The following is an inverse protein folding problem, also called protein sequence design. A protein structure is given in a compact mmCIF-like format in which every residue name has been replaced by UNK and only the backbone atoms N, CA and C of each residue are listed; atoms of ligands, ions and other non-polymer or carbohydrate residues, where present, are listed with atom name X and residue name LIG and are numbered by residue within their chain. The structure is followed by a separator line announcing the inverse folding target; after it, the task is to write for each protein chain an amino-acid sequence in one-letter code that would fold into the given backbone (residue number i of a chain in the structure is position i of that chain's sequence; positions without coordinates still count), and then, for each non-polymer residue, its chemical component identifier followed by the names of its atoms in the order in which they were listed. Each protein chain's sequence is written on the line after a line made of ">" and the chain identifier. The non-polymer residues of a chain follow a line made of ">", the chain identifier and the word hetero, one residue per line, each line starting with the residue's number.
data_IF_561039632865
#
_entry.id   IF_561039632865
#
_cell.length_a   1.000
_cell.length_b   1.000
_cell.length_c   1.000
_cell.angle_alpha   90.00
_cell.angle_beta   90.00
_cell.angle_gamma   90.00
#
_symmetry.space_group_name_H-M   'P 1'
#
loop_
_entity.id
_entity.type
_entity.pdbx_description
1 polymer ?
#
# COMPACT_ATOMS: atom_id res chain seq x y z
N UNK A 1 -38.92 -33.13 51.57
CA UNK A 1 -38.48 -31.66 52.70
C UNK A 1 -36.89 -31.37 51.80
N UNK A 2 -36.96 -30.33 51.42
CA UNK A 2 -35.49 -29.87 50.84
C UNK A 2 -34.99 -30.33 49.73
N UNK A 3 -35.31 -29.63 48.46
CA UNK A 3 -34.50 -29.32 47.99
C UNK A 3 -33.78 -27.61 47.65
N UNK A 4 -32.52 -27.72 47.88
CA UNK A 4 -31.90 -26.64 47.87
C UNK A 4 -31.48 -26.14 46.57
N UNK A 5 -32.05 -25.08 46.60
CA UNK A 5 -31.89 -24.06 44.80
C UNK A 5 -30.45 -23.86 45.14
N UNK A 6 -28.96 -23.72 44.36
CA UNK A 6 -28.40 -22.67 43.42
C UNK A 6 -27.96 -23.86 43.01
N UNK A 7 -27.49 -23.10 40.86
CA UNK A 7 -26.82 -22.07 40.79
C UNK A 7 -27.47 -21.39 39.68
N UNK A 8 -27.98 -19.99 39.62
CA UNK A 8 -26.97 -18.92 38.94
C UNK A 8 -26.57 -19.07 37.85
N UNK A 9 -27.10 -19.22 36.81
CA UNK A 9 -26.62 -19.16 35.04
C UNK A 9 -26.52 -17.99 34.96
N UNK A 10 -25.15 -17.38 34.35
CA UNK A 10 -24.88 -16.00 34.25
C UNK A 10 -25.70 -16.00 32.85
N UNK A 11 -27.17 -15.69 32.60
CA UNK A 11 -27.78 -14.67 31.59
C UNK A 11 -27.33 -13.41 31.13
N UNK A 12 -27.56 -13.40 30.02
CA UNK A 12 -27.05 -11.92 29.25
C UNK A 12 -27.96 -10.09 30.53
N UNK A 13 -26.93 -10.02 31.04
CA UNK A 13 -27.42 -8.74 31.90
C UNK A 13 -28.21 -8.35 31.05
N UNK A 14 -29.49 -8.50 32.13
CA UNK A 14 -30.97 -7.88 32.08
C UNK A 14 -31.09 -6.46 32.71
N UNK A 15 -31.83 -5.98 31.77
CA UNK A 15 -32.73 -4.58 33.03
C UNK A 15 -31.20 -3.36 33.11
N UNK A 16 -31.37 -2.85 34.04
CA UNK A 16 -30.30 -1.38 34.40
C UNK A 16 -29.05 -1.97 34.37
N UNK A 17 -28.10 -2.46 34.16
CA UNK A 17 -26.99 -2.82 33.92
C UNK A 17 -26.74 -2.53 32.55
N UNK A 18 -27.63 -2.97 31.62
CA UNK A 18 -27.67 -2.79 29.84
C UNK A 18 -28.03 -1.88 29.35
N UNK A 19 -28.96 -1.02 30.15
CA UNK A 19 -28.98 0.34 29.72
C UNK A 19 -27.89 1.33 30.21
N UNK A 20 -26.75 1.19 31.14
CA UNK A 20 -25.58 1.37 31.96
C UNK A 20 -25.18 1.89 30.38
N UNK A 21 -24.55 0.21 30.59
CA UNK A 21 -23.69 0.18 29.42
C UNK A 21 -23.75 -0.04 28.40
N UNK A 22 -25.28 0.71 27.77
CA UNK A 22 -25.82 1.17 26.11
C UNK A 22 -25.31 2.34 26.00
N UNK A 23 -25.68 3.02 27.42
CA UNK A 23 -25.52 4.90 27.66
C UNK A 23 -23.86 4.90 27.81
N UNK A 24 -23.38 4.27 28.03
CA UNK A 24 -21.89 4.48 28.08
C UNK A 24 -20.96 4.28 26.60
N UNK A 25 -21.86 3.17 26.19
CA UNK A 25 -21.47 3.03 24.72
C UNK A 25 -21.95 4.18 23.82
N UNK A 26 -22.77 4.92 23.46
CA UNK A 26 -23.42 5.99 23.13
C UNK A 26 -22.37 6.79 23.43
N UNK A 27 -22.34 7.22 24.58
CA UNK A 27 -21.28 8.60 25.07
C UNK A 27 -20.13 8.39 24.63
N UNK A 28 -19.14 7.66 24.18
CA UNK A 28 -18.46 7.10 23.81
C UNK A 28 -18.26 7.26 22.41
N UNK A 29 -19.25 6.70 21.64
CA UNK A 29 -19.49 7.16 20.17
C UNK A 29 -19.73 8.14 19.58
N UNK A 30 -20.98 9.13 20.41
CA UNK A 30 -20.39 10.32 20.11
C UNK A 30 -19.17 11.45 20.30
N UNK A 31 -18.31 11.00 21.19
CA UNK A 31 -16.80 11.37 21.30
C UNK A 31 -16.83 10.99 20.28
N UNK A 32 -16.13 9.82 20.08
CA UNK A 32 -15.59 9.18 18.63
C UNK A 32 -15.93 9.93 17.78
N UNK A 33 -17.29 9.88 17.45
CA UNK A 33 -17.62 10.77 16.23
C UNK A 33 -17.21 12.24 15.94
N UNK A 34 -17.24 13.08 16.81
CA UNK A 34 -16.59 14.48 17.03
C UNK A 34 -15.11 14.55 16.94
N UNK A 35 -14.58 13.63 17.70
CA UNK A 35 -13.27 13.34 17.54
C UNK A 35 -12.89 13.45 15.98
N UNK A 36 -13.75 12.30 15.33
CA UNK A 36 -13.29 11.71 13.90
C UNK A 36 -13.82 13.40 12.66
N UNK A 37 -14.93 14.20 13.31
CA UNK A 37 -15.32 15.20 12.62
C UNK A 37 -14.23 16.07 12.74
N UNK A 38 -13.53 15.98 13.53
CA UNK A 38 -12.39 17.00 14.10
C UNK A 38 -11.48 17.07 12.93
N UNK A 39 -10.81 15.89 13.19
CA UNK A 39 -10.00 15.06 12.75
C UNK A 39 -9.85 15.87 11.11
N UNK A 40 -11.10 15.26 10.23
CA UNK A 40 -11.65 15.30 8.43
C UNK A 40 -11.21 16.49 8.59
N UNK A 41 -12.04 17.39 9.55
CA UNK A 41 -12.32 19.20 9.26
C UNK A 41 -11.26 19.89 8.81
N UNK A 42 -9.89 19.35 9.75
CA UNK A 42 -8.84 20.05 9.74
C UNK A 42 -7.69 19.52 8.63
N UNK A 43 -7.98 18.30 8.10
CA UNK A 43 -7.35 17.85 7.22
C UNK A 43 -7.19 18.64 5.53
N UNK A 44 -5.80 19.12 5.20
CA UNK A 44 -5.94 19.97 4.04
C UNK A 44 -6.55 19.21 2.89
N UNK A 45 -7.57 19.92 2.07
CA UNK A 45 -7.95 19.30 1.17
C UNK A 45 -6.57 18.26 0.13
N UNK A 46 -5.98 18.63 -0.27
CA UNK A 46 -4.50 18.39 -1.00
C UNK A 46 -4.13 17.01 -0.27
N UNK A 47 -4.11 16.58 1.13
CA UNK A 47 -3.77 15.61 1.49
C UNK A 47 -5.31 14.31 2.05
N UNK A 48 -5.94 14.91 1.38
CA UNK A 48 -7.45 14.36 1.74
C UNK A 48 -7.66 13.24 0.65
N UNK A 49 -8.01 11.67 0.81
CA UNK A 49 -8.08 10.65 -0.24
C UNK A 49 -9.52 11.22 -0.75
N UNK A 50 -9.29 11.22 -1.75
CA UNK A 50 -10.94 11.46 -2.49
C UNK A 50 -11.55 10.42 -2.54
N UNK A 51 -13.07 10.17 -2.59
CA UNK A 51 -14.10 9.17 -2.58
C UNK A 51 -13.56 7.82 -3.23
N UNK A 52 -12.93 8.12 -4.70
CA UNK A 52 -12.63 6.94 -5.30
C UNK A 52 -11.29 6.13 -4.26
N UNK A 53 -10.03 6.62 -3.85
CA UNK A 53 -9.41 6.40 -3.28
C UNK A 53 -10.00 5.67 -2.03
N UNK A 54 -10.64 5.85 -1.57
CA UNK A 54 -10.90 5.52 -0.29
C UNK A 54 -11.97 4.31 -0.72
N UNK A 55 -12.31 4.18 -1.52
CA UNK A 55 -13.16 3.21 -1.76
C UNK A 55 -12.48 2.13 -2.46
N UNK A 56 -11.26 2.42 -3.43
CA UNK A 56 -9.94 1.48 -4.08
C UNK A 56 -9.27 0.99 -2.17
N UNK A 57 -9.14 2.01 -1.11
CA UNK A 57 -8.36 1.88 0.00
C UNK A 57 -9.15 0.21 0.43
N UNK A 58 -10.40 0.69 0.93
CA UNK A 58 -11.37 -0.03 0.84
C UNK A 58 -11.31 -1.43 0.95
N UNK A 59 -11.72 -1.67 -0.52
CA UNK A 59 -11.39 -2.85 -1.17
C UNK A 59 -10.01 -3.77 -1.40
N UNK A 60 -8.80 -3.07 -0.82
CA UNK A 60 -7.78 -3.77 -1.28
C UNK A 60 -7.41 -3.89 0.76
N UNK A 61 -7.94 -3.34 1.45
CA UNK A 61 -7.94 -4.09 2.61
C UNK A 61 -8.80 -5.42 2.68
N UNK A 62 -9.90 -5.38 2.04
CA UNK A 62 -10.71 -6.20 2.45
C UNK A 62 -10.16 -7.45 2.00
N UNK A 63 -9.34 -7.35 0.62
CA UNK A 63 -8.76 -8.30 -0.08
C UNK A 63 -7.54 -9.02 0.34
N UNK A 64 -6.33 -8.02 0.99
CA UNK A 64 -5.52 -8.34 1.79
C UNK A 64 -6.30 -9.23 2.94
N UNK A 65 -6.82 -8.46 3.54
CA UNK A 65 -7.12 -9.53 5.12
C UNK A 65 -7.64 -10.71 4.46
N UNK A 66 -8.58 -11.53 3.50
CA UNK A 66 -8.86 -12.19 2.90
C UNK A 66 -7.68 -13.11 2.04
N UNK A 67 -6.77 -12.83 1.42
CA UNK A 67 -5.87 -13.99 0.90
C UNK A 67 -4.93 -14.11 2.26
N UNK A 68 -4.64 -13.11 3.55
CA UNK A 68 -3.76 -13.18 4.03
C UNK A 68 -4.56 -14.72 5.23
N UNK A 69 -6.01 -14.26 5.51
CA UNK A 69 -6.46 -15.33 5.98
C UNK A 69 -6.61 -16.73 5.37
N UNK A 70 -6.86 -16.76 4.33
CA UNK A 70 -6.89 -17.70 3.57
C UNK A 70 -5.71 -19.00 3.27
N UNK A 71 -4.65 -18.18 3.21
CA UNK A 71 -3.47 -19.18 3.57
C UNK A 71 -3.22 -19.63 4.37
N UNK A 72 -2.90 -18.92 5.87
CA UNK A 72 -2.75 -19.19 6.90
C UNK A 72 -4.13 -20.39 7.56
N UNK A 73 -5.28 -20.38 6.84
CA UNK A 73 -6.10 -21.30 7.28
C UNK A 73 -5.85 -22.73 6.81
N UNK A 74 -5.28 -22.58 5.28
CA UNK A 74 -4.76 -23.69 4.81
C UNK A 74 -3.75 -24.00 4.89
N UNK A 75 -2.59 -23.37 5.70
CA UNK A 75 -1.64 -24.19 6.21
C UNK A 75 -2.19 -24.98 7.48
N UNK A 76 -3.31 -24.43 8.06
CA UNK A 76 -3.35 -24.70 9.48
C UNK A 76 -4.32 -25.95 9.54
N UNK A 77 -5.10 -26.02 8.44
CA UNK A 77 -5.73 -27.46 8.10
C UNK A 77 -4.57 -28.39 7.89
N UNK A 78 -4.15 -28.01 6.92
CA UNK A 78 -2.91 -29.34 6.89
C UNK A 78 -1.99 -30.00 8.20
N UNK A 79 -2.25 -28.67 8.85
CA UNK A 79 -0.71 -28.99 10.05
C UNK A 79 -2.18 -29.81 11.19
N UNK A 80 -3.08 -29.42 11.15
CA UNK A 80 -4.14 -30.02 12.61
C UNK A 80 -5.20 -31.24 11.65
N UNK A 81 -4.87 -31.79 10.81
CA UNK A 81 -5.67 -32.53 9.82
C UNK A 81 -6.64 -32.85 10.39
N UNK A 82 -7.42 -33.89 10.89
CA UNK A 82 -8.83 -34.17 11.64
C UNK A 82 -9.23 -33.69 12.72
N UNK A 83 -8.22 -33.17 13.36
CA UNK A 83 -8.26 -31.90 14.70
C UNK A 83 -8.82 -30.41 14.02
N UNK A 84 -8.57 -30.41 12.45
CA UNK A 84 -8.86 -28.51 12.83
C UNK A 84 -10.84 -28.51 12.51
N UNK A 85 -11.14 -27.60 13.57
CA UNK A 85 -12.34 -27.52 13.28
C UNK A 85 -12.97 -27.24 12.20
N UNK A 86 -14.23 -27.83 11.91
CA UNK A 86 -15.00 -28.03 10.26
C UNK A 86 -15.54 -26.41 9.66
N UNK A 87 -15.01 -24.94 10.62
CA UNK A 87 -15.42 -23.67 10.48
C UNK A 87 -14.10 -23.29 9.95
N UNK A 88 -13.39 -23.44 9.83
CA UNK A 88 -11.71 -23.20 9.26
C UNK A 88 -11.97 -23.25 7.72
N UNK A 89 -12.65 -24.74 7.56
CA UNK A 89 -12.60 -25.39 6.05
C UNK A 89 -13.80 -24.15 5.42
N UNK A 90 -14.16 -23.02 5.75
CA UNK A 90 -15.57 -22.83 5.33
C UNK A 90 -15.38 -20.88 5.32
N UNK A 91 -15.23 -20.43 4.08
CA UNK A 91 -14.28 -19.53 3.29
C UNK A 91 -15.46 -18.73 3.32
N UNK A 92 -16.46 -18.84 3.42
CA UNK A 92 -17.37 -18.02 3.65
C UNK A 92 -17.76 -17.17 5.19
N UNK A 93 -16.68 -17.79 5.75
CA UNK A 93 -16.97 -16.83 7.26
C UNK A 93 -15.42 -15.85 7.66
N UNK A 94 -15.45 -14.98 7.14
CA UNK A 94 -14.69 -13.94 7.94
C UNK A 94 -14.15 -13.74 8.98
N UNK A 95 -12.86 -14.12 9.87
CA UNK A 95 -12.32 -14.17 11.17
C UNK A 95 -11.83 -13.02 11.31
N UNK A 96 -10.51 -12.94 10.37
CA UNK A 96 -9.70 -11.95 10.68
C UNK A 96 -10.04 -10.66 10.77
N UNK A 97 -10.74 -10.09 9.67
CA UNK A 97 -12.02 -8.74 9.24
C UNK A 97 -12.19 -7.89 10.58
N UNK A 98 -13.24 -8.46 11.27
CA UNK A 98 -13.76 -8.22 12.58
C UNK A 98 -13.25 -7.71 13.32
N UNK A 99 -12.39 -8.71 13.72
CA UNK A 99 -11.58 -8.50 14.97
C UNK A 99 -10.14 -7.55 14.42
N UNK A 100 -9.63 -7.29 13.65
CA UNK A 100 -8.84 -6.04 12.73
C UNK A 100 -9.73 -5.02 12.85
N UNK A 101 -10.87 -4.75 12.78
CA UNK A 101 -11.61 -3.42 12.89
C UNK A 101 -11.89 -3.08 14.36
N UNK A 102 -11.87 -3.79 15.33
CA UNK A 102 -12.06 -3.81 16.77
C UNK A 102 -10.76 -3.81 17.22
N UNK A 103 -9.44 -4.28 16.78
CA UNK A 103 -8.30 -4.38 17.47
C UNK A 103 -7.71 -2.92 16.76
N UNK A 104 -8.12 -2.31 15.44
CA UNK A 104 -7.81 -0.96 15.36
C UNK A 104 -6.32 -1.27 14.54
N UNK A 105 -5.82 -2.18 13.87
CA UNK A 105 -4.60 -2.92 13.55
C UNK A 105 -4.06 -2.60 11.94
N UNK A 106 -5.83 -1.97 11.54
CA UNK A 106 -5.24 -1.83 10.00
C UNK A 106 -5.08 0.47 9.71
N UNK A 107 -5.08 0.84 10.94
CA UNK A 107 -4.71 2.23 11.14
C UNK A 107 -3.16 2.18 11.20
N UNK A 108 -2.43 1.27 11.06
CA UNK A 108 -1.17 1.13 11.16
C UNK A 108 -0.31 2.08 9.90
N UNK A 109 0.90 2.80 10.30
CA UNK A 109 0.83 4.28 9.46
C UNK A 109 1.74 3.54 8.31
N UNK A 110 1.91 2.44 8.31
CA UNK A 110 2.89 1.59 6.74
C UNK A 110 2.15 1.15 5.75
N UNK A 111 0.85 0.17 6.55
CA UNK A 111 0.22 -0.28 5.44
C UNK A 111 -0.72 0.90 4.95
N UNK A 112 -1.19 1.81 5.84
CA UNK A 112 -1.96 2.78 4.97
C UNK A 112 -1.05 4.10 4.19
N UNK A 113 -0.22 4.07 4.02
CA UNK A 113 0.74 4.76 3.30
C UNK A 113 1.50 3.57 1.74
N UNK A 114 1.16 2.30 2.24
CA UNK A 114 1.21 1.23 1.18
C UNK A 114 -0.14 1.25 0.00
N UNK A 115 -1.06 1.61 0.76
CA UNK A 115 -2.21 1.65 0.08
C UNK A 115 -2.60 2.98 -0.82
N UNK A 116 -2.63 3.91 -0.05
CA UNK A 116 -2.69 5.22 -0.37
C UNK A 116 -1.23 5.24 -1.69
N UNK A 117 -0.32 4.96 -1.38
CA UNK A 117 0.48 4.42 -2.66
C UNK A 117 0.09 4.06 -3.84
N UNK A 118 -0.62 2.67 -3.68
CA UNK A 118 -1.27 1.68 -4.31
C UNK A 118 -2.32 2.31 -5.21
N UNK A 119 -3.12 3.20 -4.41
CA UNK A 119 -4.50 3.91 -5.38
C UNK A 119 -3.33 5.09 -6.34
N UNK A 120 -2.84 5.69 -5.72
CA UNK A 120 -2.03 7.10 -6.30
C UNK A 120 -1.63 6.19 -7.29
N UNK A 121 -0.73 5.14 -8.03
CA UNK A 121 -0.11 4.37 -8.79
C UNK A 121 -1.10 4.03 -9.92
N UNK A 122 -2.22 3.33 -9.44
CA UNK A 122 -3.20 3.31 -10.43
C UNK A 122 -3.87 4.35 -10.82
N UNK A 123 -4.09 5.15 -10.14
CA UNK A 123 -4.81 6.68 -10.65
C UNK A 123 -3.57 7.40 -11.46
N UNK A 124 -2.67 7.63 -11.29
CA UNK A 124 -1.42 7.59 -12.46
C UNK A 124 -1.72 7.06 -13.49
N UNK A 125 -1.52 5.85 -13.65
CA UNK A 125 -1.25 4.36 -14.67
C UNK A 125 -2.86 4.75 -15.40
N UNK A 126 -3.82 4.80 -15.10
CA UNK A 126 -4.83 5.17 -15.54
C UNK A 126 -4.98 5.92 -16.45
N UNK A 127 -4.45 7.51 -15.62
CA UNK A 127 -4.53 8.85 -16.47
C UNK A 127 -3.62 8.89 -17.62
N UNK A 128 -2.61 8.07 -17.57
CA UNK A 128 -1.55 8.09 -18.76
C UNK A 128 -2.08 7.52 -19.54
N UNK A 129 -2.82 6.01 -19.57
CA UNK A 129 -3.50 5.00 -20.56
C UNK A 129 -4.35 5.96 -21.50
N UNK A 130 -5.07 6.61 -20.59
CA UNK A 130 -6.17 7.07 -21.14
C UNK A 130 -5.56 8.40 -22.22
N UNK A 131 -4.87 9.07 -21.73
CA UNK A 131 -3.84 10.37 -22.56
C UNK A 131 -3.37 9.65 -23.70
N UNK A 132 -2.17 8.08 -23.47
CA UNK A 132 -2.04 7.43 -24.76
C UNK A 132 -3.04 7.04 -25.76
N UNK A 133 -4.79 7.03 -25.33
CA UNK A 133 -5.45 5.98 -26.01
C UNK A 133 -6.21 7.22 -26.93
N UNK A 134 -5.95 8.54 -26.50
CA UNK A 134 -6.41 10.16 -27.29
C UNK A 134 -5.37 10.52 -28.14
N UNK A 135 -3.95 9.85 -28.35
CA UNK A 135 -2.95 9.69 -29.37
C UNK A 135 -3.18 9.51 -30.50
N UNK A 136 -3.55 10.22 -31.64
CA UNK A 136 -3.51 9.71 -32.74
C UNK A 136 -2.53 9.15 -33.46
N UNK A 137 -0.95 8.61 -32.76
CA UNK A 137 0.25 7.37 -33.29
C UNK A 137 -0.09 6.80 -31.85
N UNK A 138 -0.39 5.33 -32.30
CA UNK A 138 -0.66 4.34 -31.10
C UNK A 138 1.14 4.16 -30.46
N UNK A 139 0.83 4.28 -29.19
CA UNK A 139 1.68 3.52 -27.92
C UNK A 139 1.99 2.24 -28.56
N UNK A 140 3.21 2.03 -28.78
CA UNK A 140 3.96 0.83 -28.76
C UNK A 140 3.88 -0.01 -29.89
N UNK A 141 4.39 0.67 -31.08
CA UNK A 141 5.49 -0.04 -32.19
C UNK A 141 6.84 -0.24 -31.94
N UNK A 142 7.38 -0.01 -30.41
CA UNK A 142 8.45 -0.38 -30.20
C UNK A 142 8.30 -1.36 -29.03
N UNK A 143 8.89 -2.68 -28.95
CA UNK A 143 8.65 -3.23 -27.99
C UNK A 143 9.76 -2.30 -26.88
N UNK A 144 9.01 -2.89 -25.57
CA UNK A 144 9.77 -2.56 -24.57
C UNK A 144 11.42 -3.07 -24.79
N UNK A 145 12.40 -2.29 -24.56
CA UNK A 145 13.65 -3.09 -24.33
C UNK A 145 13.93 -3.81 -22.92
N UNK A 146 13.28 -4.94 -22.72
CA UNK A 146 13.14 -5.76 -21.28
C UNK A 146 13.89 -7.00 -21.93
N UNK A 147 15.15 -7.43 -20.90
CA UNK A 147 15.54 -9.26 -21.41
C UNK A 147 14.51 -10.03 -20.96
N UNK A 148 14.06 -11.06 -21.95
CA UNK A 148 13.42 -12.26 -21.95
C UNK A 148 12.66 -12.59 -20.77
N UNK A 149 14.19 -12.89 -19.51
CA UNK A 149 14.22 -13.42 -18.59
C UNK A 149 13.89 -12.58 -17.36
N UNK A 150 13.33 -11.41 -17.54
CA UNK A 150 12.98 -10.14 -16.88
C UNK A 150 11.79 -10.15 -17.09
N UNK A 151 11.23 -9.78 -18.36
CA UNK A 151 10.03 -9.55 -18.76
C UNK A 151 8.37 -10.41 -18.07
N UNK A 152 8.77 -11.69 -18.60
CA UNK A 152 7.79 -12.61 -17.68
C UNK A 152 7.21 -12.13 -16.41
N UNK A 153 8.59 -12.22 -15.38
CA UNK A 153 8.54 -12.12 -14.36
C UNK A 153 7.47 -10.30 -14.29
N UNK A 154 8.43 -9.64 -14.78
CA UNK A 154 7.63 -8.10 -14.79
C UNK A 154 6.32 -8.10 -15.02
N UNK A 155 5.80 -8.86 -16.19
CA UNK A 155 4.49 -8.40 -16.46
C UNK A 155 3.14 -9.45 -16.01
N UNK A 156 4.07 -10.35 -14.93
CA UNK A 156 2.64 -11.12 -14.32
C UNK A 156 2.49 -10.23 -12.90
N UNK A 157 3.66 -9.49 -12.55
CA UNK A 157 3.83 -8.84 -10.90
C UNK A 157 3.04 -7.65 -11.59
N UNK A 158 2.77 -7.11 -13.00
CA UNK A 158 1.86 -5.82 -13.44
C UNK A 158 0.58 -6.59 -13.70
N UNK A 159 0.63 -7.40 -14.04
CA UNK A 159 -1.35 -7.81 -14.32
C UNK A 159 -1.64 -8.02 -12.77
N UNK A 160 -0.55 -8.42 -11.60
CA UNK A 160 -1.77 -8.57 -10.51
C UNK A 160 -2.19 -7.35 -9.97
N UNK A 161 -1.56 -6.17 -10.21
CA UNK A 161 -1.69 -5.33 -9.40
C UNK A 161 -3.98 -4.36 -10.03
N UNK A 162 -4.13 -5.13 -11.10
CA UNK A 162 -5.66 -4.60 -10.85
C UNK A 162 -5.88 -6.26 -11.32
N UNK A 163 -7.48 -5.82 -10.68
CA UNK A 163 -8.32 -7.10 -10.68
C UNK A 163 -8.84 -6.68 -12.31
N UNK A 164 -10.11 -7.93 -12.69
CA UNK A 164 -10.59 -8.05 -13.80
C UNK A 164 -11.59 -6.67 -14.41
N UNK A 165 -11.89 -6.32 -13.36
CA UNK A 165 -12.61 -4.92 -13.52
C UNK A 165 -11.90 -3.64 -13.71
N UNK A 166 -10.58 -3.68 -13.42
CA UNK A 166 -9.34 -2.54 -13.45
C UNK A 166 -8.73 -2.21 -12.40
N UNK A 167 -9.61 -2.47 -11.47
CA UNK A 167 -9.64 -1.37 -9.60
C UNK A 167 -8.23 -2.10 -9.04
N UNK A 168 -7.59 -1.24 -8.38
CA UNK A 168 -6.74 -1.81 -7.77
C UNK A 168 -6.36 -2.98 -7.11
N UNK A 169 -5.54 -3.88 -6.85
CA UNK A 169 -5.81 -4.77 -6.22
C UNK A 169 -4.24 -4.89 -5.14
N UNK A 170 -4.19 -5.40 -4.08
CA UNK A 170 -2.96 -5.41 -3.19
C UNK A 170 -3.26 -7.29 -2.52
N UNK A 171 -2.38 -8.12 -3.15
CA UNK A 171 -2.16 -8.97 -2.18
C UNK A 171 -1.02 -9.36 -1.57
N UNK A 172 -0.96 -10.33 -0.24
CA UNK A 172 0.33 -10.07 0.39
C UNK A 172 1.34 -10.73 -0.17
N UNK A 173 1.49 -11.38 -1.41
CA UNK A 173 2.84 -11.31 -2.05
C UNK A 173 3.59 -9.75 -2.05
N UNK A 174 2.74 -9.00 -2.27
CA UNK A 174 3.06 -7.34 -3.08
C UNK A 174 3.01 -6.64 -1.78
N UNK A 175 3.65 -7.11 -0.51
CA UNK A 175 3.88 -6.22 1.11
C UNK A 175 5.43 -6.27 1.10
N UNK A 176 5.90 -5.06 1.55
CA UNK A 176 7.12 -5.33 2.31
C UNK A 176 7.19 -6.50 3.03
N UNK A 177 8.22 -7.19 3.51
CA UNK A 177 8.79 -8.38 4.27
C UNK A 177 8.27 -7.83 5.67
N UNK A 178 8.95 -6.82 6.27
CA UNK A 178 8.22 -6.08 7.63
C UNK A 178 6.65 -6.04 7.98
N UNK A 179 6.11 -5.54 6.57
CA UNK A 179 4.36 -5.57 7.16
C UNK A 179 3.98 -6.89 7.01
N UNK A 180 4.30 -7.88 6.13
CA UNK A 180 3.68 -9.01 6.02
C UNK A 180 4.03 -9.53 7.35
N UNK A 181 5.25 -9.37 8.00
CA UNK A 181 5.51 -10.17 9.57
C UNK A 181 4.68 -9.91 10.23
N UNK A 182 4.60 -8.39 10.42
CA UNK A 182 3.27 -7.73 11.29
C UNK A 182 1.66 -8.38 11.02
N UNK A 183 1.58 -8.46 9.70
CA UNK A 183 0.31 -9.10 9.39
C UNK A 183 -0.33 -10.11 9.15
N UNK A 184 0.99 -11.41 9.28
CA UNK A 184 0.71 -12.41 9.03
C UNK A 184 0.53 -13.03 10.85
N UNK A 185 1.07 -12.19 11.82
CA UNK A 185 1.02 -12.42 13.28
C UNK A 185 -0.01 -12.43 13.85
N UNK A 186 -0.49 -10.58 13.23
CA UNK A 186 -2.07 -9.86 13.51
C UNK A 186 -3.09 -11.46 13.00
N UNK A 187 -2.81 -11.79 11.90
CA UNK A 187 -4.15 -12.89 11.26
C UNK A 187 -3.84 -14.43 11.90
N UNK A 188 -3.05 -14.44 12.34
CA UNK A 188 -2.49 -15.81 13.06
C UNK A 188 -2.79 -15.95 14.41
N UNK A 189 -3.04 -14.35 15.36
CA UNK A 189 -3.35 -14.16 16.53
C UNK A 189 -5.23 -14.06 16.74
N UNK A 190 -5.80 -13.28 15.45
CA UNK A 190 -7.39 -13.10 15.40
C UNK A 190 -8.02 -14.77 15.02
N UNK A 191 -6.88 -15.90 14.32
CA UNK A 191 -7.12 -16.91 14.33
C UNK A 191 -7.14 -18.10 15.53
N UNK A 192 -6.35 -17.45 16.20
CA UNK A 192 -6.22 -18.06 17.83
C UNK A 192 -6.97 -17.75 18.55
N UNK A 193 -7.78 -16.67 18.51
CA UNK A 193 -8.96 -16.14 19.40
C UNK A 193 -10.37 -16.50 18.97
N UNK A 194 -10.41 -16.73 17.21
CA UNK A 194 -11.40 -17.81 17.09
C UNK A 194 -11.44 -18.71 17.67
N UNK A 195 -10.32 -19.65 17.32
CA UNK A 195 -10.13 -21.62 18.07
C UNK A 195 -10.46 -21.49 19.20
N UNK A 196 -9.74 -20.46 20.22
CA UNK A 196 -10.33 -20.69 21.56
C UNK A 196 -11.45 -20.93 21.85
N UNK A 197 -12.05 -19.99 21.10
CA UNK A 197 -13.66 -20.21 21.38
C UNK A 197 -14.54 -21.54 20.63
N UNK A 198 -14.21 -21.88 19.49
CA UNK A 198 -14.78 -22.53 18.86
C UNK A 198 -14.29 -24.29 18.31
N UNK A 199 -13.13 -24.21 19.60
CA UNK A 199 -13.10 -25.75 19.93
C UNK A 199 -11.82 -26.30 20.82
N UNK A 200 -11.64 -27.40 21.58
CA UNK A 200 -10.88 -27.48 22.96
C UNK A 200 -10.29 -28.42 21.85
N UNK A 201 -9.00 -27.22 21.49
CA UNK A 201 -7.78 -27.73 20.94
C UNK A 201 -6.86 -27.82 22.49
N UNK A 202 -5.85 -28.60 22.22
CA UNK A 202 -4.73 -28.01 22.88
C UNK A 202 -4.58 -26.93 22.82
N UNK A 203 -4.09 -26.40 23.55
CA UNK A 203 -3.30 -24.75 23.49
C UNK A 203 -2.04 -24.82 22.95
N UNK A 204 -0.94 -25.72 23.07
CA UNK A 204 0.22 -25.90 22.69
C UNK A 204 0.17 -26.70 20.93
N UNK A 205 -0.58 -27.66 20.84
CA UNK A 205 -0.65 -28.02 19.44
C UNK A 205 -1.29 -26.73 18.51
N UNK A 206 -1.93 -25.89 19.47
CA UNK A 206 -2.61 -24.94 18.19
C UNK A 206 -1.58 -23.77 18.21
N UNK A 207 -1.26 -23.47 19.16
CA UNK A 207 0.03 -22.33 18.57
C UNK A 207 1.08 -22.76 18.10
N UNK A 208 1.24 -24.33 18.19
CA UNK A 208 3.03 -24.43 17.35
C UNK A 208 1.99 -24.64 15.63
N UNK A 209 0.47 -25.47 15.15
CA UNK A 209 0.23 -25.44 14.28
C UNK A 209 0.13 -23.90 13.45
N UNK A 210 -0.06 -22.80 14.37
CA UNK A 210 -0.31 -21.46 13.48
C UNK A 210 0.95 -20.24 13.75
N UNK A 211 2.25 -21.09 14.39
CA UNK A 211 3.78 -20.58 14.12
C UNK A 211 3.89 -21.27 12.85
N UNK A 212 3.45 -22.86 12.89
CA UNK A 212 4.30 -22.93 11.26
C UNK A 212 3.54 -22.83 10.07
N UNK A 213 2.19 -22.24 9.93
CA UNK A 213 1.68 -21.84 8.96
C UNK A 213 2.39 -20.47 8.94
N UNK A 214 2.55 -19.71 9.75
CA UNK A 214 2.82 -18.26 9.62
C UNK A 214 4.63 -18.38 8.75
N UNK A 215 5.02 -19.46 9.54
CA UNK A 215 6.60 -19.10 8.92
C UNK A 215 6.90 -19.79 7.42
N UNK A 216 5.84 -20.69 7.30
CA UNK A 216 6.20 -21.31 5.58
C UNK A 216 5.32 -20.11 4.88
N UNK A 217 4.44 -19.41 5.54
CA UNK A 217 4.02 -17.94 4.50
C UNK A 217 5.01 -17.00 4.34
N UNK A 218 5.90 -17.05 5.55
CA UNK A 218 7.20 -15.90 5.45
C UNK A 218 8.22 -16.37 4.57
N UNK A 219 8.82 -17.52 4.89
CA UNK A 219 9.28 -18.10 3.54
C UNK A 219 9.14 -17.88 2.53
N UNK A 220 7.76 -18.40 2.03
CA UNK A 220 8.02 -18.56 0.73
C UNK A 220 7.84 -16.66 -0.28
N UNK A 221 7.71 -15.92 1.05
CA UNK A 221 8.04 -14.47 0.33
C UNK A 221 9.21 -13.93 -0.11
N UNK A 222 8.95 -13.27 -1.36
CA UNK A 222 10.25 -12.80 -1.98
C UNK A 222 10.06 -11.50 -2.71
N UNK A 223 10.57 -10.60 -1.65
CA UNK A 223 10.24 -8.93 -2.55
C UNK A 223 10.46 -8.75 -3.67
N UNK A 224 11.69 -9.95 -4.63
CA UNK A 224 11.71 -9.45 -5.86
C UNK A 224 10.87 -9.65 -6.52
N UNK A 225 10.02 -10.17 -6.46
CA UNK A 225 8.60 -10.87 -7.19
C UNK A 225 7.47 -9.82 -7.28
N UNK A 226 7.96 -9.11 -6.56
CA UNK A 226 6.87 -7.73 -6.08
C UNK A 226 6.85 -6.60 -6.95
N UNK A 227 6.33 -6.05 -8.19
CA UNK A 227 6.14 -5.10 -8.84
C UNK A 227 7.05 -4.57 -8.43
N UNK A 228 7.58 -3.64 -7.76
CA UNK A 228 8.79 -2.85 -7.29
C UNK A 228 9.92 -3.45 -7.33
N UNK A 229 9.96 -4.59 -6.82
CA UNK A 229 11.04 -5.48 -6.71
C UNK A 229 11.77 -5.98 -8.58
N UNK A 230 10.57 -6.35 -9.57
CA UNK A 230 10.71 -6.45 -10.72
C UNK A 230 11.13 -5.06 -11.30
N UNK A 231 10.74 -4.34 -11.48
CA UNK A 231 10.68 -3.10 -12.33
C UNK A 231 12.07 -3.05 -12.03
N UNK A 232 12.68 -2.54 -10.52
CA UNK A 232 13.88 -2.57 -9.85
C UNK A 232 15.18 -3.24 -10.96
N UNK A 233 14.85 -4.60 -10.98
CA UNK A 233 15.31 -5.68 -11.46
C UNK A 233 15.46 -5.51 -13.49
N UNK A 234 14.34 -4.74 -13.51
CA UNK A 234 14.49 -4.39 -15.06
C UNK A 234 15.00 -3.02 -15.37
N UNK A 235 14.83 -2.21 -14.57
CA UNK A 235 16.00 -0.87 -14.91
C UNK A 235 17.47 -1.36 -14.70
N UNK A 236 17.55 -1.69 -13.87
CA UNK A 236 19.37 -2.11 -13.31
C UNK A 236 19.73 -3.11 -14.21
N UNK A 237 19.24 -3.80 -14.86
CA UNK A 237 19.08 -5.08 -16.26
C UNK A 237 19.47 -4.06 -17.60
N UNK A 238 18.75 -3.10 -17.82
CA UNK A 238 17.97 -2.27 -19.03
C UNK A 238 19.08 -1.56 -19.10
N UNK A 239 19.16 -0.45 -19.85
CA UNK A 239 19.61 0.85 -20.22
C UNK A 239 19.00 2.04 -19.54
N UNK A 240 19.06 2.27 -18.12
CA UNK A 240 18.05 3.20 -17.70
C UNK A 240 18.54 4.71 -18.40
N UNK A 241 17.60 4.80 -19.52
CA UNK A 241 18.40 6.03 -20.08
C UNK A 241 16.79 6.90 -20.26
N UNK A 242 17.00 7.64 -21.10
CA UNK A 242 15.75 8.56 -21.71
C UNK A 242 14.92 8.14 -22.40
N UNK A 243 15.24 7.54 -23.10
CA UNK A 243 14.10 6.56 -23.91
C UNK A 243 13.42 5.19 -23.17
N UNK A 244 14.18 4.12 -22.46
CA UNK A 244 13.56 3.32 -21.93
C UNK A 244 12.46 3.85 -20.92
N UNK A 245 12.82 5.35 -20.23
CA UNK A 245 12.38 5.82 -18.89
C UNK A 245 10.90 6.31 -19.55
N UNK A 246 11.28 7.21 -21.19
CA UNK A 246 9.88 7.91 -21.24
C UNK A 246 9.07 6.78 -22.44
N UNK A 247 9.36 5.72 -22.53
CA UNK A 247 8.91 4.50 -23.05
C UNK A 247 7.90 3.73 -21.90
N UNK A 248 8.57 3.35 -21.07
CA UNK A 248 7.93 2.95 -19.51
C UNK A 248 6.79 4.00 -19.10
N UNK A 249 6.84 5.18 -19.35
CA UNK A 249 6.11 5.99 -18.90
C UNK A 249 4.46 6.32 -19.78
N UNK A 250 4.95 6.77 -21.38
CA UNK A 250 4.15 6.56 -22.38
C UNK A 250 3.14 5.17 -22.56
N UNK A 251 3.65 4.04 -22.09
CA UNK A 251 2.70 2.33 -21.89
C UNK A 251 2.25 2.43 -20.92
N UNK A 252 1.81 3.26 -19.72
CA UNK A 252 1.70 3.35 -18.62
C UNK A 252 1.88 2.59 -17.63
N UNK A 253 3.38 2.29 -17.87
CA UNK A 253 3.95 1.29 -17.24
C UNK A 253 4.64 2.19 -16.01
N UNK A 254 3.71 2.90 -15.38
CA UNK A 254 4.45 3.55 -14.28
C UNK A 254 5.66 3.51 -13.51
N UNK A 255 5.10 2.28 -12.44
CA UNK A 255 5.95 1.56 -11.52
C UNK A 255 7.59 1.25 -12.62
N UNK A 256 7.61 0.86 -14.07
CA UNK A 256 8.87 0.74 -14.68
C UNK A 256 9.53 2.47 -14.25
N UNK A 257 8.47 3.16 -14.76
CA UNK A 257 8.91 4.16 -15.04
C UNK A 257 10.30 5.40 -13.25
N UNK A 258 8.69 4.90 -12.42
CA UNK A 258 9.61 5.05 -11.40
C UNK A 258 10.42 4.29 -10.67
N UNK A 259 11.26 3.03 -11.60
CA UNK A 259 12.19 2.25 -11.08
C UNK A 259 13.55 2.82 -12.17
N UNK A 260 13.31 3.05 -13.28
CA UNK A 260 14.12 4.22 -14.53
C UNK A 260 14.59 5.63 -13.45
N UNK A 261 13.73 6.02 -12.58
CA UNK A 261 13.83 7.38 -12.21
C UNK A 261 15.08 7.08 -10.94
N UNK A 262 14.26 5.73 -10.16
CA UNK A 262 15.30 5.83 -9.30
C UNK A 262 16.86 5.34 -9.31
N UNK A 263 17.13 4.44 -10.12
CA UNK A 263 18.45 3.87 -10.89
C UNK A 263 19.26 5.39 -11.21
N UNK A 264 18.46 6.45 -12.39
CA UNK A 264 19.39 7.49 -12.67
C UNK A 264 19.40 8.70 -11.94
N UNK A 265 18.39 8.83 -10.83
CA UNK A 265 18.77 9.91 -9.73
C UNK A 265 19.74 9.01 -8.54
N UNK A 266 19.39 7.64 -8.33
CA UNK A 266 20.16 6.80 -7.33
C UNK A 266 19.80 7.34 -5.75
N UNK A 267 18.15 7.04 -5.83
CA UNK A 267 17.29 7.41 -4.72
C UNK A 267 16.84 6.16 -4.67
N UNK A 268 16.43 5.63 -3.57
CA UNK A 268 15.59 4.35 -3.36
C UNK A 268 14.14 4.42 -4.23
N UNK A 269 13.57 3.53 -5.00
CA UNK A 269 12.82 3.08 -5.31
C UNK A 269 10.97 4.06 -4.95
N UNK A 270 10.98 4.03 -3.01
CA UNK A 270 9.78 4.90 -3.04
C UNK A 270 10.65 5.92 -2.68
N UNK A 271 11.18 6.52 -2.45
CA UNK A 271 11.94 8.28 -2.30
C UNK A 271 11.39 8.55 -4.56
N UNK A 272 11.80 7.64 -5.14
CA UNK A 272 11.47 7.86 -6.76
C UNK A 272 10.16 8.05 -6.83
N UNK A 273 9.02 7.24 -6.27
CA UNK A 273 7.79 7.36 -6.40
C UNK A 273 7.42 8.34 -5.79
N UNK A 274 7.62 8.90 -4.36
CA UNK A 274 7.49 10.00 -3.85
C UNK A 274 7.11 11.39 -4.42
N UNK A 275 8.97 11.40 -5.90
CA UNK A 275 8.70 12.28 -6.26
C UNK A 275 8.40 12.21 -7.86
N UNK A 276 7.69 11.19 -8.08
CA UNK A 276 7.18 11.16 -9.51
C UNK A 276 5.61 11.64 -9.08
N UNK A 277 4.98 11.05 -7.72
CA UNK A 277 3.65 10.95 -7.75
C UNK A 277 3.47 12.65 -7.14
N UNK A 278 4.55 13.78 -6.90
CA UNK A 278 4.28 14.54 -6.57
C UNK A 278 3.30 15.89 -7.26
N UNK A 279 1.60 15.66 -6.62
CA UNK A 279 0.60 16.43 -7.19
C UNK A 279 1.10 18.02 -7.76
N UNK A 280 2.22 18.74 -7.86
CA UNK A 280 2.68 19.79 -7.88
C UNK A 280 3.94 20.13 -9.17
N UNK A 281 4.07 18.74 -9.18
CA UNK A 281 4.97 18.46 -10.52
C UNK A 281 6.41 18.95 -10.39
N UNK A 282 6.67 19.43 -8.92
CA UNK A 282 7.84 20.48 -8.85
C UNK A 282 9.02 19.37 -8.58
N UNK A 283 8.84 18.53 -7.85
CA UNK A 283 9.77 17.61 -7.28
C UNK A 283 10.05 16.49 -8.53
N UNK A 284 9.30 16.11 -9.14
CA UNK A 284 9.44 15.62 -10.60
C UNK A 284 10.42 16.40 -11.40
N UNK A 285 10.11 17.64 -11.81
CA UNK A 285 10.59 18.46 -12.75
C UNK A 285 12.61 18.88 -12.12
N UNK A 286 12.56 18.96 -11.07
CA UNK A 286 13.61 18.79 -10.08
C UNK A 286 14.59 17.55 -10.29
N UNK A 287 13.87 16.44 -10.36
CA UNK A 287 14.51 15.07 -10.61
C UNK A 287 14.91 15.00 -12.24
N UNK A 288 14.10 15.61 -13.00
CA UNK A 288 14.14 15.33 -14.19
C UNK A 288 15.40 16.11 -14.64
N UNK A 289 15.88 17.48 -14.07
CA UNK A 289 16.78 18.09 -14.62
C UNK A 289 17.95 17.61 -13.62
N UNK A 290 18.17 16.91 -12.26
CA UNK A 290 19.05 16.61 -11.95
C UNK A 290 19.70 15.36 -12.81
N UNK A 291 18.68 14.30 -13.50
CA UNK A 291 19.48 13.28 -14.37
C UNK A 291 19.67 13.75 -15.82
N UNK A 292 19.65 14.92 -15.93
CA UNK A 292 20.16 15.53 -17.25
C UNK A 292 19.03 14.77 -18.41
N UNK A 293 17.71 14.48 -17.77
CA UNK A 293 16.82 14.48 -18.95
C UNK A 293 16.83 15.43 -20.16
N UNK A 294 16.56 15.13 -21.50
CA UNK A 294 16.45 15.50 -22.52
C UNK A 294 14.90 16.37 -22.70
N UNK A 295 15.38 17.57 -23.01
CA UNK A 295 14.44 18.80 -22.80
C UNK A 295 12.90 17.94 -22.79
N UNK A 296 12.87 17.90 -24.35
CA UNK A 296 11.78 17.30 -25.03
C UNK A 296 10.98 16.00 -24.44
N UNK A 297 11.89 15.06 -23.73
CA UNK A 297 11.36 14.10 -22.43
C UNK A 297 10.94 14.59 -21.63
N UNK A 298 11.67 15.50 -20.69
CA UNK A 298 11.53 16.30 -19.72
C UNK A 298 9.35 16.79 -19.65
N UNK A 299 9.67 17.60 -20.94
CA UNK A 299 8.43 18.42 -21.01
C UNK A 299 7.13 17.45 -21.00
N UNK A 300 7.58 16.27 -22.02
CA UNK A 300 6.39 15.52 -22.17
C UNK A 300 5.70 15.15 -21.29
N UNK A 301 6.53 14.29 -20.45
CA UNK A 301 6.35 13.56 -18.87
C UNK A 301 5.94 14.94 -17.94
N UNK A 302 6.08 16.00 -17.68
CA UNK A 302 5.62 16.92 -16.96
C UNK A 302 4.47 17.64 -17.43
N UNK A 303 4.20 17.80 -18.41
CA UNK A 303 2.52 18.10 -19.43
C UNK A 303 1.77 17.12 -18.91
N UNK A 304 1.75 15.86 -18.99
CA UNK A 304 1.10 14.58 -19.04
C UNK A 304 0.68 14.48 -17.25
N UNK A 305 1.45 14.76 -16.46
CA UNK A 305 1.78 14.62 -14.72
C UNK A 305 0.79 15.67 -14.97
N UNK A 306 0.84 16.68 -15.10
CA UNK A 306 -0.06 18.36 -14.72
C UNK A 306 -1.10 17.64 -15.45
N UNK A 307 -1.33 16.97 -16.78
CA UNK A 307 -3.16 16.98 -16.65
C UNK A 307 -3.68 15.96 -16.23
N UNK A 308 -3.11 15.09 -15.46
CA UNK A 308 -3.63 13.58 -14.84
C UNK A 308 -3.38 14.39 -13.29
N UNK A 309 -2.68 15.32 -12.77
CA UNK A 309 -2.85 16.12 -11.78
C UNK A 309 -3.69 17.06 -11.36
N UNK A 310 -4.27 17.18 -12.79
CA UNK A 310 -5.62 18.89 -13.19
C UNK A 310 -4.73 19.92 -12.39
N UNK A 311 -3.74 20.40 -12.92
CA UNK A 311 -3.10 21.25 -12.77
C UNK A 311 -3.96 22.87 -13.54
N UNK A 312 -3.82 23.86 -13.32
CA UNK A 312 -4.31 24.71 -13.71
C UNK A 312 -3.20 25.18 -15.04
N UNK A 313 -3.75 25.71 -15.99
CA UNK A 313 -2.89 26.13 -17.22
C UNK A 313 -1.55 27.28 -16.28
N UNK A 314 -2.12 28.39 -15.65
CA UNK A 314 -1.43 28.94 -14.89
C UNK A 314 0.24 28.77 -13.93
N UNK A 315 -0.38 27.58 -13.46
CA UNK A 315 0.34 26.81 -12.39
C UNK A 315 1.71 25.82 -13.20
N UNK A 316 1.34 25.56 -14.24
CA UNK A 316 1.60 24.59 -15.37
C UNK A 316 3.18 25.58 -15.82
N UNK A 317 1.91 26.83 -16.61
CA UNK A 317 3.26 27.72 -16.96
C UNK A 317 4.16 28.16 -16.07
N UNK A 318 3.95 28.45 -14.58
CA UNK A 318 4.94 29.08 -13.67
C UNK A 318 5.87 27.51 -13.32
N UNK A 319 5.21 26.25 -13.41
CA UNK A 319 6.16 24.66 -13.37
C UNK A 319 7.64 24.97 -14.68
N UNK A 320 7.07 25.21 -15.54
CA UNK A 320 8.22 25.10 -16.84
C UNK A 320 8.58 25.92 -17.09
N UNK A 321 8.43 27.27 -16.77
CA UNK A 321 9.23 28.25 -16.61
C UNK A 321 10.45 28.20 -15.86
N UNK A 322 9.74 27.61 -14.02
CA UNK A 322 10.81 27.41 -13.25
C UNK A 322 11.97 26.32 -13.92
N UNK A 323 11.37 25.03 -14.90
CA UNK A 323 12.10 23.92 -14.72
C UNK A 323 13.23 24.35 -15.82
N UNK A 324 12.96 25.13 -16.84
CA UNK A 324 13.69 26.25 -17.81
C UNK A 324 15.03 26.53 -16.96
N UNK A 325 14.44 27.88 -16.12
CA UNK A 325 15.41 27.71 -15.41
C UNK A 325 16.15 27.67 -14.20
N UNK A 326 16.02 26.44 -13.79
CA UNK A 326 16.61 25.75 -13.08
C UNK A 326 17.85 25.25 -13.67
N UNK A 327 19.20 25.59 -12.87
CA UNK A 327 20.15 24.74 -12.82
C UNK A 327 20.41 23.49 -12.51
N UNK A 328 21.28 22.80 -13.04
CA UNK A 328 21.77 21.46 -13.05
C UNK A 328 22.02 21.40 -11.56
N UNK A 329 23.65 21.59 -11.01
CA UNK A 329 24.33 21.89 -9.68
C UNK A 329 23.25 22.15 -8.44
N UNK A 330 22.00 22.74 -8.87
CA UNK A 330 20.62 23.43 -7.93
C UNK A 330 20.48 22.38 -7.59
N UNK A 331 19.71 21.94 -8.97
CA UNK A 331 18.71 20.30 -9.45
C UNK A 331 19.43 19.27 -8.48
N UNK A 332 20.60 18.60 -8.55
CA UNK A 332 21.32 17.95 -7.88
C UNK A 332 21.86 18.34 -6.45
N UNK A 333 21.90 19.56 -6.13
CA UNK A 333 21.64 19.26 -4.50
C UNK A 333 20.48 19.17 -4.02
N UNK A 334 19.23 19.23 -4.13
CA UNK A 334 18.52 19.45 -3.96
C UNK A 334 17.50 17.88 -4.21
N UNK A 335 17.87 17.50 -4.96
CA UNK A 335 17.44 15.70 -4.72
C UNK A 335 18.50 14.92 -4.03
N UNK A 336 19.76 15.43 -3.21
CA UNK A 336 20.86 14.75 -2.73
C UNK A 336 20.60 14.16 -1.34
N UNK A 337 19.54 14.67 -0.67
CA UNK A 337 18.78 13.98 0.55
C UNK A 337 17.87 12.80 0.48
N UNK A 338 17.59 13.01 -0.60
CA UNK A 338 16.28 11.94 -0.97
C UNK A 338 17.92 10.56 -1.56
N UNK A 339 18.74 10.87 -1.98
CA UNK A 339 19.86 9.50 -1.77
C UNK A 339 20.52 9.10 -0.95
N UNK A 340 20.05 9.68 0.64
CA UNK A 340 20.28 9.07 1.48
C UNK A 340 19.58 7.98 1.93
N UNK A 341 19.43 6.93 2.83
CA UNK A 341 18.79 5.81 3.36
C UNK A 341 17.76 6.38 3.79
N UNK A 342 16.62 5.80 3.99
CA UNK A 342 15.21 6.75 4.45
C UNK A 342 15.39 6.44 6.28
N UNK A 343 15.39 5.26 6.49
CA UNK A 343 15.52 5.39 8.17
C UNK A 343 16.86 6.37 8.36
N UNK A 344 17.69 6.90 8.26
CA UNK A 344 18.73 8.04 8.46
C UNK A 344 17.61 8.96 8.03
N UNK A 345 17.70 9.41 6.95
CA UNK A 345 16.50 10.41 6.48
C UNK A 345 15.43 10.86 8.22
N UNK A 346 14.59 9.65 8.16
CA UNK A 346 13.47 9.64 9.32
C UNK A 346 14.03 10.08 10.82
N UNK A 347 15.38 9.80 10.82
CA UNK A 347 15.95 9.43 12.59
C UNK A 347 16.33 10.91 12.42
N UNK A 348 16.92 12.03 11.20
CA UNK A 348 16.98 13.54 11.33
C UNK A 348 16.21 13.97 11.63
N UNK A 349 15.08 13.70 11.10
CA UNK A 349 13.60 14.21 10.97
C UNK A 349 13.26 14.46 12.60
N UNK A 350 12.97 12.94 13.08
CA UNK A 350 12.84 12.92 14.32
C UNK A 350 13.35 13.40 15.27
N UNK A 351 14.73 14.07 14.89
CA UNK A 351 15.98 14.41 15.84
C UNK A 351 15.42 15.96 15.74
N UNK A 352 14.58 16.76 14.38
CA UNK A 352 14.96 17.66 14.35
C UNK A 352 14.03 18.49 14.77
N UNK A 353 12.91 17.29 15.02
CA UNK A 353 11.34 17.89 15.37
C UNK A 353 11.65 18.02 17.15
N UNK A 354 12.00 17.44 17.55
CA UNK A 354 12.26 17.04 19.22
C UNK A 354 13.21 19.11 19.54
N UNK A 355 14.26 19.48 18.40
CA UNK A 355 14.48 20.58 18.41
C UNK A 355 13.87 21.67 18.27
N UNK A 356 13.14 21.65 17.89
CA UNK A 356 11.72 22.98 17.35
C UNK A 356 10.49 22.91 18.50
N UNK A 357 10.49 21.63 19.38
CA UNK A 357 9.49 21.53 20.37
C UNK A 357 9.92 22.41 21.82
N UNK A 358 11.28 22.29 21.78
CA UNK A 358 12.35 22.72 22.87
C UNK A 358 12.26 24.03 22.44
#
# INVERSE_FOLDING_TARGET
>A
MALTAREDEGGPLAGAPRLLAAAAYAAREADARVSAALNDLFVPERHRPNDRQRSAISAMIDALVEDLESDLRLGLIERLGETAPPAIGVARIAIARPIFDRAGVLRERDLVALLLARAEEHRISEGIRRIAAADPEPAGATPLAIAPELEMPYLIAESRRSDGAGEPTLSARDLPADLLVRLAWWTAAALRDYLDRASPLDPAARDESLQGAVFERLAAHDESQTLEGAAMRVALAGPADDEAMFEAFRRGYFSLFVANLAVRARVDYMSAFVIATDPGIGALAVALRAIEARTEVAASILLQMAAINGLSEAKLEERINDYLDLDLAEAREAIRPWRLDRAFRAAIADIGRERRAR
#
